data_IF_268415974526
#
_entry.id   IF_268415974526
#
_cell.length_a   1.000
_cell.length_b   1.000
_cell.length_c   1.000
_cell.angle_alpha   90.00
_cell.angle_beta   90.00
_cell.angle_gamma   90.00
#
_symmetry.space_group_name_H-M   'P 1'
#
loop_
_entity.id
_entity.type
_entity.pdbx_description
1 polymer ?
#
# COMPACT_ATOMS: atom_id res chain seq x y z
N UNK A 1 -12.00 -14.58 -14.34
CA UNK A 1 -12.11 -13.92 -16.22
C UNK A 1 -10.68 -13.35 -16.60
N UNK A 2 -10.43 -13.95 -17.64
CA UNK A 2 -9.33 -13.79 -18.51
C UNK A 2 -7.63 -13.38 -17.78
N UNK A 3 -7.00 -14.42 -18.07
CA UNK A 3 -5.86 -14.38 -17.71
C UNK A 3 -5.20 -14.12 -19.35
N UNK A 4 -4.57 -13.18 -19.32
CA UNK A 4 -4.11 -12.25 -20.37
C UNK A 4 -2.46 -12.19 -20.33
N UNK A 5 -2.05 -13.15 -20.59
CA UNK A 5 -0.64 -13.32 -21.50
C UNK A 5 -0.95 -12.89 -22.79
N UNK A 6 -0.46 -11.61 -22.83
CA UNK A 6 -0.08 -11.21 -24.02
C UNK A 6 1.23 -11.07 -24.42
N UNK A 7 1.93 -11.35 -25.85
CA UNK A 7 3.17 -11.05 -26.35
C UNK A 7 3.42 -9.40 -26.56
N UNK A 8 2.96 -8.55 -25.70
CA UNK A 8 2.36 -7.42 -26.41
C UNK A 8 3.95 -6.59 -25.42
N UNK A 9 4.38 -5.35 -25.71
CA UNK A 9 5.90 -4.74 -25.57
C UNK A 9 4.76 -4.04 -24.21
N UNK A 10 5.78 -3.58 -23.35
CA UNK A 10 5.17 -2.61 -22.17
C UNK A 10 4.90 -1.20 -22.62
N UNK A 11 5.39 -0.39 -24.08
CA UNK A 11 5.57 0.63 -24.60
C UNK A 11 3.79 0.42 -25.29
N UNK A 12 3.32 -0.53 -25.65
CA UNK A 12 2.24 -0.61 -26.53
C UNK A 12 1.07 -0.83 -25.76
N UNK A 13 1.10 -1.59 -24.52
CA UNK A 13 -0.01 -1.61 -23.29
C UNK A 13 -0.28 -0.21 -22.83
N UNK A 14 1.20 0.67 -22.13
CA UNK A 14 0.87 2.08 -21.92
C UNK A 14 0.50 2.82 -22.87
N UNK A 15 0.86 2.80 -24.05
CA UNK A 15 -0.04 3.57 -25.24
C UNK A 15 -1.88 3.51 -24.94
N UNK A 16 -1.84 2.23 -24.89
CA UNK A 16 -3.17 1.83 -24.74
C UNK A 16 -3.87 2.05 -23.66
N UNK A 17 -3.58 1.95 -22.54
CA UNK A 17 -3.96 2.11 -21.29
C UNK A 17 -4.43 3.74 -20.88
N UNK A 18 -3.10 4.92 -21.75
CA UNK A 18 -2.93 5.72 -21.18
C UNK A 18 -3.70 6.79 -22.18
N UNK A 19 -3.66 6.45 -23.27
CA UNK A 19 -3.90 7.41 -24.61
C UNK A 19 -5.61 7.27 -25.24
N UNK A 20 -5.71 5.74 -24.98
CA UNK A 20 -6.77 5.15 -25.78
C UNK A 20 -7.98 5.48 -24.66
N UNK A 21 -7.52 4.50 -23.67
CA UNK A 21 -8.59 4.08 -22.72
C UNK A 21 -8.65 5.11 -21.30
N UNK A 22 -7.70 6.08 -21.14
CA UNK A 22 -7.58 7.20 -20.53
C UNK A 22 -7.60 6.54 -19.01
N UNK A 23 -6.53 4.96 -18.64
CA UNK A 23 -6.81 4.79 -17.73
C UNK A 23 -5.60 5.59 -16.78
N UNK A 24 -5.93 5.28 -15.65
CA UNK A 24 -4.78 5.73 -14.54
C UNK A 24 -3.77 4.42 -13.89
N UNK A 25 -2.94 4.68 -13.42
CA UNK A 25 -2.14 3.39 -12.51
C UNK A 25 -2.25 3.74 -10.86
N UNK A 26 -3.46 2.32 -9.87
CA UNK A 26 -3.56 2.98 -8.62
C UNK A 26 -2.68 1.57 -8.50
N UNK A 27 -1.86 2.12 -7.13
CA UNK A 27 -1.32 0.96 -6.60
C UNK A 27 -2.44 0.08 -5.51
N UNK A 28 -2.70 -1.22 -5.63
CA UNK A 28 -3.61 -1.87 -4.13
C UNK A 28 -2.27 -1.48 -3.26
N UNK A 29 -2.98 -1.03 -2.06
CA UNK A 29 -2.70 -1.47 -0.96
C UNK A 29 -3.63 -1.96 0.16
N UNK A 30 -3.54 -2.90 0.98
CA UNK A 30 -3.98 -3.51 1.55
C UNK A 30 -3.81 -2.44 2.81
N UNK A 31 -4.74 -1.96 3.59
CA UNK A 31 -4.80 -0.99 5.16
C UNK A 31 -6.33 -1.66 5.46
N UNK A 32 -5.09 -2.08 7.09
CA UNK A 32 -6.14 -1.96 7.88
C UNK A 32 -7.53 -0.92 8.15
N UNK A 33 -8.93 -1.46 8.03
CA UNK A 33 -9.66 -0.62 8.35
C UNK A 33 -9.63 0.33 9.54
N UNK A 34 -9.97 1.41 9.88
CA UNK A 34 -9.79 1.92 11.14
C UNK A 34 -11.18 2.11 12.01
N UNK A 35 -11.75 1.60 12.76
CA UNK A 35 -12.72 1.42 13.63
C UNK A 35 -12.67 3.19 14.25
N UNK A 36 -13.78 4.41 14.66
CA UNK A 36 -13.30 5.51 15.41
C UNK A 36 -12.98 5.21 16.26
N UNK A 37 -12.94 4.20 17.16
CA UNK A 37 -12.23 4.42 18.14
C UNK A 37 -10.27 4.23 18.18
N UNK A 38 -10.36 3.93 16.74
CA UNK A 38 -8.85 4.11 16.58
C UNK A 38 -8.14 5.17 16.30
N UNK A 39 -9.19 6.41 15.82
CA UNK A 39 -8.52 7.70 15.69
C UNK A 39 -8.28 8.67 16.66
N UNK A 40 -8.66 8.65 18.17
CA UNK A 40 -8.09 9.16 19.00
C UNK A 40 -6.44 8.20 19.82
N UNK A 41 -6.62 7.04 19.54
CA UNK A 41 -5.68 6.18 20.32
C UNK A 41 -4.09 6.78 19.42
N UNK A 42 -4.63 6.60 18.23
CA UNK A 42 -3.92 6.68 17.03
C UNK A 42 -3.14 8.52 17.11
N UNK A 43 -3.77 9.15 17.23
CA UNK A 43 -3.46 10.77 17.34
C UNK A 43 -2.83 10.98 18.82
N UNK A 44 -3.20 10.07 20.15
CA UNK A 44 -3.04 10.54 21.42
C UNK A 44 -1.55 9.51 21.13
N UNK A 45 -0.43 9.13 20.40
CA UNK A 45 0.67 7.84 20.30
C UNK A 45 1.57 8.98 20.23
N UNK A 46 1.50 9.79 19.31
CA UNK A 46 2.67 10.63 18.49
C UNK A 46 3.32 11.53 19.28
N UNK A 47 2.68 11.97 20.22
CA UNK A 47 2.80 13.17 21.38
C UNK A 47 3.28 12.30 22.62
N UNK A 48 2.76 11.35 23.28
CA UNK A 48 3.52 10.29 23.69
C UNK A 48 4.70 9.47 23.51
N UNK A 49 4.85 9.30 22.32
CA UNK A 49 6.31 8.57 21.76
C UNK A 49 7.72 9.91 21.86
N UNK A 50 6.95 11.22 21.06
CA UNK A 50 7.97 12.26 21.27
C UNK A 50 8.37 12.69 22.46
N UNK A 51 7.65 13.31 23.49
CA UNK A 51 7.48 13.23 24.70
C UNK A 51 8.76 12.10 25.82
N UNK A 52 8.22 10.68 25.38
CA UNK A 52 9.66 9.72 25.43
C UNK A 52 10.87 10.24 24.63
N UNK A 53 10.92 10.46 23.64
CA UNK A 53 12.22 10.49 23.09
C UNK A 53 12.88 12.05 23.58
N UNK A 54 12.09 12.99 24.14
CA UNK A 54 12.72 14.03 24.78
C UNK A 54 13.58 13.19 26.31
N UNK A 55 12.76 12.68 26.62
CA UNK A 55 13.24 12.09 27.99
C UNK A 55 14.75 11.47 27.82
N UNK A 56 14.92 10.33 26.85
CA UNK A 56 15.48 9.52 26.25
C UNK A 56 15.67 9.48 24.59
N UNK A 57 16.44 10.24 24.14
CA UNK A 57 16.82 10.40 22.80
C UNK A 57 17.30 9.00 22.14
N UNK A 58 18.00 8.27 23.55
CA UNK A 58 18.60 6.81 23.04
C UNK A 58 17.35 5.49 22.80
N UNK A 59 16.59 6.18 23.29
CA UNK A 59 15.18 5.11 23.70
C UNK A 59 14.50 4.40 22.26
N UNK A 60 14.69 5.14 21.30
CA UNK A 60 14.08 4.64 20.09
C UNK A 60 14.55 3.37 19.30
N UNK A 61 16.40 3.33 19.95
CA UNK A 61 16.91 2.50 18.66
C UNK A 61 17.30 1.09 19.44
N UNK A 62 16.66 1.44 21.26
CA UNK A 62 16.61 0.11 22.01
C UNK A 62 14.92 -0.78 21.99
N UNK A 63 13.86 -0.28 20.77
CA UNK A 63 13.07 -0.95 20.48
C UNK A 63 13.31 -1.91 19.19
N UNK A 64 13.21 -2.97 19.46
CA UNK A 64 13.06 -4.04 18.36
C UNK A 64 11.45 -4.41 18.01
N UNK A 65 11.41 -3.47 17.00
CA UNK A 65 10.31 -4.23 15.89
C UNK A 65 10.21 -5.17 15.75
N UNK A 66 8.79 -5.69 15.49
CA UNK A 66 8.76 -7.06 15.00
C UNK A 66 7.52 -7.00 14.42
N UNK A 67 7.51 -7.78 13.34
CA UNK A 67 5.74 -7.99 12.27
C UNK A 67 5.91 -9.04 11.44
N UNK A 68 4.34 -9.62 11.19
CA UNK A 68 4.73 -10.75 10.31
C UNK A 68 4.42 -10.26 8.88
N UNK A 69 4.95 -11.55 7.87
CA UNK A 69 4.89 -11.24 6.79
C UNK A 69 4.46 -13.09 6.08
N UNK A 70 3.47 -13.16 5.29
CA UNK A 70 3.17 -14.07 5.02
C UNK A 70 3.86 -14.23 3.70
N UNK A 71 4.75 -15.20 2.97
CA UNK A 71 5.64 -15.61 1.19
C UNK A 71 4.45 -16.90 0.70
N UNK A 72 4.31 -16.86 -0.01
CA UNK A 72 3.82 -17.79 -0.83
C UNK A 72 4.13 -18.34 -2.31
N UNK A 73 5.22 -19.47 -2.02
CA UNK A 73 5.78 -20.05 -3.46
C UNK A 73 5.30 -20.11 -4.60
N UNK A 74 3.83 -19.99 -4.78
CA UNK A 74 3.35 -20.02 -5.92
C UNK A 74 2.85 -18.89 -6.91
N UNK A 75 3.71 -17.49 -6.36
CA UNK A 75 3.89 -16.21 -7.31
C UNK A 75 2.29 -15.99 -6.87
N UNK A 76 1.89 -15.63 -5.98
CA UNK A 76 0.47 -15.10 -5.67
C UNK A 76 0.89 -13.21 -6.28
N UNK A 77 0.13 -12.78 -6.44
CA UNK A 77 0.37 -11.34 -7.05
C UNK A 77 1.25 -10.42 -5.79
N UNK A 78 2.09 -10.05 -6.18
CA UNK A 78 2.81 -9.54 -5.07
C UNK A 78 1.91 -8.25 -4.70
N UNK A 79 1.39 -7.86 -4.07
CA UNK A 79 0.16 -6.28 -3.61
C UNK A 79 1.19 -5.43 -3.67
N UNK A 80 2.43 -5.35 -3.36
CA UNK A 80 3.58 -4.22 -3.16
C UNK A 80 3.39 -3.61 -4.82
N UNK A 81 4.12 -4.99 -5.58
CA UNK A 81 4.11 -4.18 -6.87
C UNK A 81 2.89 -4.36 -7.89
N UNK A 82 1.61 -4.75 -7.55
CA UNK A 82 0.25 -5.26 -7.79
C UNK A 82 -0.28 -3.11 -8.48
N UNK A 83 -0.28 -3.29 -9.72
CA UNK A 83 -1.43 -2.37 -9.87
C UNK A 83 -2.42 -2.34 -10.73
N UNK A 84 -3.52 -1.77 -10.25
CA UNK A 84 -4.58 -1.45 -11.03
C UNK A 84 -5.14 -0.80 -12.11
N UNK A 85 -5.34 -0.69 -13.34
CA UNK A 85 -5.31 0.80 -14.27
C UNK A 85 -6.78 0.85 -14.22
N UNK A 86 -7.71 1.99 -13.99
CA UNK A 86 -9.02 2.61 -13.44
C UNK A 86 -9.10 4.14 -14.44
N UNK A 87 -9.95 4.06 -14.59
CA UNK A 87 -10.39 5.64 -15.18
C UNK A 87 -10.63 6.83 -13.41
N UNK A 88 -11.28 5.78 -12.75
CA UNK A 88 -11.54 6.29 -11.17
C UNK A 88 -10.89 5.72 -10.28
N UNK A 89 -10.43 6.42 -9.31
CA UNK A 89 -9.83 5.69 -8.12
C UNK A 89 -11.02 4.70 -7.60
N UNK A 90 -10.64 3.24 -7.85
CA UNK A 90 -11.51 2.13 -7.04
C UNK A 90 -11.62 2.32 -5.72
N UNK A 91 -10.49 2.63 -4.56
CA UNK A 91 -11.07 3.08 -3.38
C UNK A 91 -11.75 4.09 -3.07
N UNK A 92 -12.58 4.75 -3.85
CA UNK A 92 -13.15 6.34 -3.06
C UNK A 92 -14.97 5.57 -3.52
N UNK A 93 -15.36 4.57 -3.49
CA UNK A 93 -16.75 4.54 -3.50
C UNK A 93 -17.26 4.08 -1.83
#
# INVERSE_FOLDING_TARGET
>A
MGNFQKHACVNTVRKILRNILQYFSFKITHVQELVPADLPEREAFAPKFLARMEVDNSWPWNILWADEAHFHLQGSVNTQKCRIWARENPFQM
#
